data_IF_027285605578
#
_entry.id   IF_027285605578
#
_cell.length_a   1.000
_cell.length_b   1.000
_cell.length_c   1.000
_cell.angle_alpha   90.00
_cell.angle_beta   90.00
_cell.angle_gamma   90.00
#
_symmetry.space_group_name_H-M   'P 1'
#
loop_
_entity.id
_entity.type
_entity.pdbx_description
1 polymer ?
#
# COMPACT_ATOMS: atom_id res chain seq x y z
N UNK A 1 16.47 22.54 -23.01
CA UNK A 1 16.76 22.21 -21.54
C UNK A 1 16.46 20.57 -21.12
N UNK A 2 17.29 19.71 -20.68
CA UNK A 2 16.42 18.77 -20.19
C UNK A 2 16.53 19.20 -18.87
N UNK A 3 15.43 18.55 -18.59
CA UNK A 3 14.53 18.81 -17.16
C UNK A 3 15.25 17.94 -16.28
N UNK A 4 16.10 18.48 -15.10
CA UNK A 4 16.54 17.97 -14.19
C UNK A 4 15.82 16.80 -13.28
N UNK A 5 16.05 15.57 -13.66
CA UNK A 5 14.93 14.61 -12.70
C UNK A 5 14.33 15.24 -11.37
N UNK A 6 13.24 15.49 -11.14
CA UNK A 6 12.39 15.66 -10.08
C UNK A 6 13.00 14.38 -8.58
N UNK A 7 13.72 14.42 -7.79
CA UNK A 7 14.41 13.57 -6.97
C UNK A 7 12.82 13.12 -6.18
N UNK A 8 11.94 13.95 -5.47
CA UNK A 8 10.83 13.49 -5.09
C UNK A 8 9.82 13.14 -5.67
N UNK A 9 9.66 13.59 -7.23
CA UNK A 9 8.94 12.28 -8.11
C UNK A 9 9.63 10.97 -8.79
N UNK A 10 10.73 11.27 -8.76
CA UNK A 10 11.51 10.01 -9.09
C UNK A 10 11.66 8.77 -7.84
N UNK A 11 11.25 9.03 -6.43
CA UNK A 11 10.89 8.41 -5.34
C UNK A 11 9.43 8.11 -5.39
N UNK A 12 8.68 8.90 -5.92
CA UNK A 12 7.19 8.55 -5.40
C UNK A 12 6.90 7.36 -6.79
N UNK A 13 7.65 7.59 -8.05
CA UNK A 13 7.07 6.40 -8.71
C UNK A 13 7.85 5.19 -8.09
N UNK A 14 8.96 5.10 -7.81
CA UNK A 14 9.63 3.78 -6.88
C UNK A 14 9.00 3.26 -5.86
N UNK A 15 8.06 4.15 -5.07
CA UNK A 15 7.47 4.07 -4.00
C UNK A 15 6.02 3.53 -4.59
N UNK A 16 5.29 3.33 -5.46
CA UNK A 16 3.71 3.35 -6.10
C UNK A 16 4.31 1.93 -7.45
N UNK A 17 5.28 2.14 -7.63
CA UNK A 17 6.01 0.75 -8.60
C UNK A 17 5.72 -0.39 -7.29
N UNK A 18 6.47 -0.52 -5.96
CA UNK A 18 6.53 -1.13 -5.37
C UNK A 18 4.71 -1.58 -4.87
N UNK A 19 3.91 -0.62 -4.51
CA UNK A 19 2.99 -0.48 -4.23
C UNK A 19 2.40 -1.75 -4.80
N UNK A 20 2.61 -1.00 -6.43
CA UNK A 20 1.57 -1.79 -7.92
C UNK A 20 1.95 -3.51 -7.74
N UNK A 21 2.98 -3.62 -7.52
CA UNK A 21 3.31 -5.27 -7.30
C UNK A 21 2.85 -6.33 -6.37
N UNK A 22 1.81 -5.61 -5.20
CA UNK A 22 0.97 -6.20 -4.42
C UNK A 22 1.75 -6.21 -3.22
N UNK A 23 1.19 -6.90 -1.85
CA UNK A 23 1.72 -7.08 -0.57
C UNK A 23 3.04 -8.09 -1.13
N UNK A 24 4.17 -7.11 -1.02
CA UNK A 24 5.65 -7.62 -1.31
C UNK A 24 6.86 -7.54 0.22
N UNK A 25 7.34 -8.66 0.40
CA UNK A 25 7.71 -7.96 1.38
C UNK A 25 9.51 -7.13 1.43
N UNK A 26 9.20 -6.72 -0.17
CA UNK A 26 10.13 -6.16 0.05
C UNK A 26 10.29 -4.61 0.65
N UNK A 27 11.71 -4.34 1.44
CA UNK A 27 11.50 -2.61 1.91
C UNK A 27 10.90 -1.70 0.83
N UNK A 28 10.61 -0.84 1.29
CA UNK A 28 10.12 0.35 1.04
C UNK A 28 11.12 1.30 0.45
N UNK A 29 11.24 1.72 -0.38
CA UNK A 29 12.29 3.08 -0.49
C UNK A 29 12.02 4.11 0.60
N UNK A 30 12.69 4.51 0.68
CA UNK A 30 13.12 6.26 2.05
C UNK A 30 13.51 7.03 1.43
N UNK A 31 12.97 7.95 1.16
CA UNK A 31 12.93 9.06 0.71
C UNK A 31 14.05 10.05 1.87
N UNK A 32 15.20 10.66 1.16
CA UNK A 32 16.41 10.86 2.06
C UNK A 32 16.80 12.04 0.97
N UNK A 33 16.03 12.66 0.06
CA UNK A 33 16.33 14.05 -0.73
C UNK A 33 15.90 15.53 0.02
N UNK A 34 15.76 16.54 -0.56
CA UNK A 34 15.04 17.70 -0.15
C UNK A 34 13.98 17.69 -0.01
N UNK A 35 13.04 18.09 1.69
CA UNK A 35 11.71 18.30 1.81
C UNK A 35 11.30 19.23 2.38
N UNK A 36 9.91 19.72 1.60
CA UNK A 36 9.30 20.98 2.05
C UNK A 36 8.33 20.55 2.39
N UNK A 37 7.10 21.51 3.25
CA UNK A 37 5.71 20.82 3.76
C UNK A 37 4.82 20.21 2.62
N UNK A 38 4.96 20.27 1.31
CA UNK A 38 4.61 19.65 0.13
C UNK A 38 4.52 18.22 0.21
N UNK A 39 5.99 17.80 -0.08
CA UNK A 39 6.77 16.85 0.41
C UNK A 39 6.20 15.86 1.59
N UNK A 40 6.43 16.75 3.06
CA UNK A 40 5.96 15.71 3.67
C UNK A 40 4.32 15.40 3.77
N UNK A 41 3.46 16.62 3.23
CA UNK A 41 1.62 16.06 3.58
C UNK A 41 1.72 15.18 2.39
N UNK A 42 2.61 15.02 1.43
CA UNK A 42 2.38 13.74 0.28
C UNK A 42 2.37 12.70 0.57
N UNK A 43 3.68 12.61 1.75
CA UNK A 43 4.38 11.13 2.21
C UNK A 43 3.30 10.77 3.24
N UNK A 44 2.84 11.97 4.22
CA UNK A 44 1.95 11.51 5.14
C UNK A 44 0.84 10.82 4.74
N UNK A 45 0.41 11.51 4.11
CA UNK A 45 -1.29 10.73 3.02
C UNK A 45 -0.87 9.37 2.74
N UNK A 46 -0.04 9.44 2.16
CA UNK A 46 0.01 7.79 1.23
C UNK A 46 0.34 6.99 2.17
N UNK A 47 0.92 7.14 3.82
CA UNK A 47 1.05 6.28 4.83
C UNK A 47 0.15 5.93 5.24
N UNK A 48 -1.55 6.88 5.41
CA UNK A 48 -2.27 6.66 5.72
C UNK A 48 -3.32 5.78 4.90
N UNK A 49 -2.92 6.17 3.41
CA UNK A 49 -3.73 5.07 2.38
C UNK A 49 -3.43 3.92 2.22
N UNK A 50 -1.83 3.92 2.47
CA UNK A 50 -1.15 2.22 2.83
C UNK A 50 -1.72 1.09 4.32
N UNK A 51 -2.04 1.83 5.05
CA UNK A 51 -2.96 1.91 6.07
C UNK A 51 -3.95 1.10 6.10
N UNK A 52 -5.07 2.11 5.54
CA UNK A 52 -6.57 1.72 5.19
C UNK A 52 -6.35 0.61 4.35
N UNK A 53 -5.43 0.40 2.87
CA UNK A 53 -5.91 -0.15 1.89
C UNK A 53 -5.32 -1.52 2.97
N UNK A 54 -4.04 -1.86 3.90
CA UNK A 54 -4.15 -3.11 4.31
C UNK A 54 -4.72 -3.18 5.61
N UNK A 55 -5.84 -2.56 6.12
CA UNK A 55 -6.57 -2.64 7.11
C UNK A 55 -7.93 -3.70 6.41
N UNK A 56 -8.30 -3.07 5.18
CA UNK A 56 -9.43 -3.46 4.35
C UNK A 56 -9.34 -4.61 3.79
N UNK A 57 -7.64 -5.27 3.35
CA UNK A 57 -7.49 -6.49 2.54
C UNK A 57 -7.62 -7.55 4.26
N UNK A 58 -7.10 -6.92 5.20
CA UNK A 58 -7.49 -8.10 6.45
C UNK A 58 -9.03 -8.59 6.60
N UNK A 59 -9.83 -7.47 6.63
CA UNK A 59 -11.19 -8.02 6.62
C UNK A 59 -11.42 -8.96 5.82
N UNK A 60 -11.08 -8.23 4.19
CA UNK A 60 -11.95 -9.43 3.51
C UNK A 60 -11.55 -10.19 3.00
N UNK A 61 -9.86 -10.36 3.90
CA UNK A 61 -9.31 -11.83 3.83
C UNK A 61 -9.60 -12.35 5.24
N UNK A 62 -10.38 -11.89 6.36
CA UNK A 62 -11.06 -12.63 7.04
C UNK A 62 -12.61 -13.22 6.84
N UNK A 63 -13.24 -12.21 6.19
CA UNK A 63 -14.59 -12.80 5.55
C UNK A 63 -14.40 -14.00 5.10
N UNK A 64 -13.25 -13.87 3.84
CA UNK A 64 -13.19 -15.40 2.84
C UNK A 64 -13.04 -16.62 4.00
N UNK A 65 -12.56 -16.50 5.42
CA UNK A 65 -12.62 -18.02 6.06
C UNK A 65 -13.60 -17.88 6.37
N UNK A 66 -14.68 -17.50 6.63
CA UNK A 66 -16.06 -17.90 7.63
C UNK A 66 -16.72 -18.01 6.24
N UNK A 67 -16.51 -18.37 5.39
CA UNK A 67 -17.76 -18.67 4.16
C UNK A 67 -17.63 -19.73 3.67
N UNK A 68 -16.67 -20.46 4.30
CA UNK A 68 -16.17 -21.57 3.86
C UNK A 68 -16.68 -22.81 5.12
N UNK A 69 -17.50 -22.41 5.56
CA UNK A 69 -18.39 -23.50 6.78
C UNK A 69 -18.86 -24.39 6.21
N UNK A 70 -18.92 -25.83 5.90
CA UNK A 70 -19.66 -26.83 5.14
C UNK A 70 -21.00 -26.96 6.08
N UNK A 71 -21.90 -26.24 5.24
CA UNK A 71 -23.77 -26.68 5.61
C UNK A 71 -24.14 -27.84 6.01
N UNK A 72 -23.65 -28.27 7.54
CA UNK A 72 -23.49 -29.69 7.95
C UNK A 72 -25.22 -29.63 8.34
N UNK A 73 -25.82 -29.97 7.21
CA UNK A 73 -27.57 -30.26 7.64
C UNK A 73 -27.35 -31.73 8.12
N UNK A 74 -27.79 -32.11 9.46
CA UNK A 74 -27.98 -33.14 9.58
C UNK A 74 -28.98 -33.87 8.91
N UNK A 75 -28.57 -35.02 8.48
CA UNK A 75 -29.50 -35.64 7.53
C UNK A 75 -30.43 -37.04 8.53
N UNK A 76 -31.49 -37.26 8.22
CA UNK A 76 -32.90 -37.62 9.31
C UNK A 76 -32.54 -39.05 9.69
#
# INVERSE_FOLDING_TARGET
RMATPDPFRSHLIALLSVYSLGPSTAPLPKYNGPTDWQTDSILRSLAQFSARAHAAENVAHGVNKQQHRPDSRPST
#
